data_IF_954164926100
#
_entry.id   IF_954164926100
#
_cell.length_a   1.000
_cell.length_b   1.000
_cell.length_c   1.000
_cell.angle_alpha   90.00
_cell.angle_beta   90.00
_cell.angle_gamma   90.00
#
_symmetry.space_group_name_H-M   'P 1'
#
loop_
_entity.id
_entity.type
_entity.pdbx_description
1 polymer ?
#
# COMPACT_ATOMS: atom_id res chain seq x y z
N UNK A 1 14.59 23.14 15.48
CA UNK A 1 13.76 22.52 15.40
C UNK A 1 14.12 22.13 13.77
N UNK A 2 14.77 20.56 13.74
CA UNK A 2 15.15 20.29 12.46
C UNK A 2 14.09 20.41 11.48
N UNK A 3 14.31 20.85 10.46
CA UNK A 3 13.61 20.61 9.23
C UNK A 3 13.48 20.10 8.80
N UNK A 4 12.74 19.04 8.04
CA UNK A 4 12.98 17.63 7.81
C UNK A 4 14.08 17.70 6.27
N UNK A 5 14.79 16.76 6.63
CA UNK A 5 15.06 16.52 4.75
C UNK A 5 14.23 16.78 3.58
N UNK A 6 14.46 17.32 2.44
CA UNK A 6 13.57 18.08 1.67
C UNK A 6 14.06 17.00 0.76
N UNK A 7 13.47 15.66 -0.10
CA UNK A 7 13.67 15.22 -1.18
C UNK A 7 13.57 15.75 -2.62
N UNK A 8 14.63 16.02 -2.89
CA UNK A 8 13.82 16.09 -4.61
C UNK A 8 13.37 15.05 -5.67
N UNK A 9 12.37 15.92 -6.59
CA UNK A 9 11.81 14.27 -6.83
C UNK A 9 10.75 15.62 -7.76
N UNK A 10 10.21 15.03 -9.23
CA UNK A 10 9.13 15.85 -9.96
C UNK A 10 7.82 15.82 -9.31
N UNK A 11 7.28 16.52 -8.97
CA UNK A 11 5.79 16.75 -8.23
C UNK A 11 4.61 16.63 -9.36
N UNK A 12 4.19 15.49 -8.94
CA UNK A 12 2.35 15.66 -9.70
C UNK A 12 2.15 16.96 -9.16
N UNK A 13 1.74 18.01 -9.65
CA UNK A 13 1.27 19.15 -9.24
C UNK A 13 -0.80 19.40 -9.55
N UNK A 14 -1.33 18.34 -9.23
CA UNK A 14 -2.80 18.18 -9.66
C UNK A 14 -3.11 17.25 -10.75
N UNK A 15 -4.37 16.85 -10.59
CA UNK A 15 -4.61 15.35 -11.53
C UNK A 15 -4.56 15.46 -13.22
N UNK A 16 -4.44 16.98 -13.31
CA UNK A 16 -4.61 16.86 -14.93
C UNK A 16 -2.84 16.74 -15.22
N UNK A 17 -1.81 16.90 -14.18
CA UNK A 17 -0.71 16.34 -14.27
C UNK A 17 -0.19 15.10 -13.96
N UNK A 18 -1.31 13.80 -13.90
CA UNK A 18 -1.00 12.05 -13.88
C UNK A 18 -0.81 12.04 -15.14
N UNK A 19 0.35 10.87 -15.41
CA UNK A 19 0.95 10.54 -16.74
C UNK A 19 0.10 9.81 -17.21
N UNK A 20 -0.29 9.96 -18.22
CA UNK A 20 -1.45 9.39 -18.85
C UNK A 20 -1.16 8.01 -19.45
N UNK A 21 0.16 7.35 -19.58
CA UNK A 21 0.30 6.02 -19.84
C UNK A 21 -0.58 5.24 -19.03
N UNK A 22 -0.74 3.65 -19.59
CA UNK A 22 -1.56 3.07 -18.64
C UNK A 22 -0.64 1.49 -18.76
N UNK A 23 0.43 1.18 -17.81
CA UNK A 23 1.02 0.47 -17.54
C UNK A 23 0.15 -0.58 -16.53
N UNK A 24 -1.15 -0.58 -15.90
CA UNK A 24 -2.04 -1.72 -15.60
C UNK A 24 -3.22 -1.41 -16.22
N UNK A 25 -3.72 -2.04 -16.98
CA UNK A 25 -4.89 -2.10 -17.83
C UNK A 25 -6.02 -2.77 -17.33
N UNK A 26 -7.13 -2.68 -18.70
CA UNK A 26 -8.35 -3.24 -17.95
C UNK A 26 -8.03 -4.73 -18.22
N UNK A 27 -9.15 -5.64 -17.97
CA UNK A 27 -9.22 -7.05 -18.29
C UNK A 27 -8.94 -7.85 -16.72
N UNK A 28 -8.36 -6.91 -15.51
CA UNK A 28 -8.51 -7.70 -14.19
C UNK A 28 -9.63 -8.01 -13.53
N UNK A 29 -9.53 -8.91 -12.90
CA UNK A 29 -10.95 -9.58 -11.94
C UNK A 29 -11.25 -8.94 -10.89
N UNK A 30 -10.06 -8.19 -10.21
CA UNK A 30 -11.45 -7.09 -9.15
C UNK A 30 -12.45 -7.48 -8.41
N UNK A 31 -13.06 -6.84 -7.75
CA UNK A 31 -14.17 -6.38 -7.52
C UNK A 31 -14.07 -5.46 -7.94
N UNK A 32 -15.60 -4.89 -8.02
CA UNK A 32 -16.46 -3.66 -8.53
C UNK A 32 -15.80 -2.44 -7.33
N UNK A 33 -15.84 -1.37 -7.72
CA UNK A 33 -15.48 -0.19 -6.03
C UNK A 33 -13.87 -0.78 -5.74
N UNK A 34 -13.27 -1.91 -6.37
CA UNK A 34 -11.89 -2.16 -5.37
C UNK A 34 -11.02 -1.36 -5.45
N UNK A 35 -10.92 -0.59 -4.36
CA UNK A 35 -9.56 0.32 -4.04
C UNK A 35 -8.33 -0.17 -4.31
N UNK A 36 -7.72 -1.14 -4.09
CA UNK A 36 -6.79 -1.67 -4.53
C UNK A 36 -6.22 -1.69 -5.83
N UNK A 37 -6.92 -1.71 -6.52
CA UNK A 37 -6.79 -1.96 -8.33
C UNK A 37 -6.59 -0.34 -8.64
N UNK A 38 -7.22 0.60 -7.63
CA UNK A 38 -6.98 1.93 -8.16
C UNK A 38 -5.73 2.87 -7.43
N UNK A 39 -5.56 1.90 -6.33
CA UNK A 39 -3.99 2.28 -5.80
C UNK A 39 -2.98 1.52 -6.59
N UNK A 40 -2.90 0.28 -6.97
CA UNK A 40 -1.94 -0.25 -8.22
C UNK A 40 -1.18 0.83 -9.46
N UNK A 41 -2.91 0.97 -10.06
CA UNK A 41 -2.71 1.30 -11.06
C UNK A 41 -2.16 2.54 -11.07
N UNK A 42 -2.50 3.70 -10.01
CA UNK A 42 -1.94 4.67 -10.20
C UNK A 42 -0.32 4.56 -9.60
N UNK A 43 -0.21 3.77 -8.46
CA UNK A 43 0.97 3.64 -7.92
C UNK A 43 1.91 3.48 -9.55
N UNK A 44 1.42 2.96 -10.58
CA UNK A 44 2.29 2.13 -11.44
C UNK A 44 2.64 3.22 -12.54
N UNK A 45 1.29 3.94 -12.37
CA UNK A 45 1.57 5.18 -13.45
C UNK A 45 2.62 6.14 -12.49
N UNK A 46 2.60 6.08 -11.76
CA UNK A 46 3.67 7.39 -11.12
C UNK A 46 4.93 6.75 -10.91
N UNK A 47 5.25 5.20 -11.05
CA UNK A 47 6.95 4.86 -10.99
C UNK A 47 7.20 4.92 -12.15
N UNK A 48 6.36 4.82 -13.77
CA UNK A 48 6.62 4.55 -15.13
C UNK A 48 7.10 3.30 -15.54
N UNK A 49 7.55 2.98 -16.73
CA UNK A 49 7.34 1.97 -17.69
C UNK A 49 8.92 1.48 -17.06
N UNK A 50 9.54 2.11 -16.56
CA UNK A 50 11.32 1.41 -16.04
C UNK A 50 10.80 0.87 -14.65
N UNK A 51 9.92 0.08 -14.62
CA UNK A 51 9.40 -1.08 -13.52
C UNK A 51 9.28 -1.98 -13.56
N UNK A 52 9.83 -3.36 -12.50
CA UNK A 52 9.60 -4.59 -12.40
C UNK A 52 8.58 -4.29 -10.72
N UNK A 53 7.69 -5.62 -11.02
CA UNK A 53 6.62 -5.35 -10.11
C UNK A 53 7.31 -6.90 -9.42
N UNK A 54 6.72 -7.29 -8.13
CA UNK A 54 7.12 -8.57 -7.39
C UNK A 54 5.76 -8.36 -6.10
N UNK A 55 5.35 -8.95 -5.96
CA UNK A 55 4.06 -8.93 -4.79
C UNK A 55 3.09 -10.81 -4.62
N UNK A 56 2.80 -10.70 -3.24
CA UNK A 56 2.68 -11.90 -1.99
C UNK A 56 1.24 -12.13 -2.99
N UNK A 57 0.94 -13.62 -2.64
CA UNK A 57 -0.73 -14.11 -3.08
C UNK A 57 -1.48 -13.39 -2.20
N UNK A 58 -2.47 -12.69 -2.49
CA UNK A 58 -3.65 -12.15 -2.23
C UNK A 58 -4.58 -11.46 -3.36
N UNK A 59 -5.36 -10.43 -2.88
CA UNK A 59 -6.59 -9.83 -3.96
C UNK A 59 -5.91 -10.00 -5.21
N UNK A 60 -5.09 -9.15 -5.45
CA UNK A 60 -4.30 -8.11 -6.16
C UNK A 60 -3.22 -8.62 -7.13
N UNK A 61 -2.81 -9.98 -6.85
CA UNK A 61 -2.25 -11.27 -7.66
C UNK A 61 -3.37 -12.42 -8.36
N UNK A 62 -4.26 -12.67 -7.23
CA UNK A 62 -5.12 -13.98 -7.52
C UNK A 62 -5.99 -13.13 -8.54
N UNK A 63 -6.58 -12.10 -8.57
CA UNK A 63 -7.25 -11.42 -10.04
C UNK A 63 -6.70 -10.74 -10.86
N UNK A 64 -5.09 -10.75 -10.93
CA UNK A 64 -4.45 -10.66 -12.02
C UNK A 64 -3.84 -11.77 -13.21
N UNK A 65 -4.06 -13.06 -12.30
CA UNK A 65 -3.57 -13.81 -13.13
C UNK A 65 -4.53 -15.03 -13.67
N UNK A 66 -4.81 -14.52 -14.62
CA UNK A 66 -5.66 -15.57 -15.14
C UNK A 66 -5.24 -16.42 -16.46
N UNK A 67 -5.31 -17.54 -16.50
CA UNK A 67 -4.36 -18.50 -17.40
C UNK A 67 -3.59 -17.81 -18.79
N UNK A 68 -4.08 -17.03 -19.90
CA UNK A 68 -3.32 -16.42 -20.55
C UNK A 68 -3.46 -14.55 -20.81
N UNK A 69 -4.11 -13.91 -19.58
CA UNK A 69 -4.34 -12.78 -19.73
C UNK A 69 -3.40 -12.19 -18.59
N UNK A 70 -3.52 -10.61 -18.52
CA UNK A 70 -2.38 -10.26 -16.83
C UNK A 70 -2.79 -8.55 -17.64
N UNK A 71 -3.32 -7.95 -16.67
CA UNK A 71 -2.90 -6.26 -16.76
C UNK A 71 -2.08 -5.61 -16.98
N UNK A 72 -0.80 -6.07 -15.81
CA UNK A 72 0.35 -5.69 -16.22
C UNK A 72 1.14 -5.44 -17.75
N UNK A 73 1.48 -4.17 -18.05
CA UNK A 73 2.36 -4.04 -19.15
C UNK A 73 4.09 -4.09 -18.49
N UNK A 74 3.87 -4.21 -17.23
CA UNK A 74 5.47 -4.29 -16.74
C UNK A 74 5.71 -5.31 -16.68
N UNK A 75 7.07 -5.73 -16.41
CA UNK A 75 7.40 -7.29 -15.90
C UNK A 75 6.94 -7.49 -14.62
N UNK A 76 6.44 -8.55 -14.02
CA UNK A 76 5.59 -9.05 -12.90
C UNK A 76 5.85 -10.42 -12.43
N UNK A 77 6.07 -10.53 -11.43
CA UNK A 77 6.03 -11.79 -10.41
C UNK A 77 5.34 -11.94 -9.72
N UNK A 78 3.89 -13.20 -10.00
CA UNK A 78 3.75 -13.58 -8.19
C UNK A 78 4.55 -14.47 -7.30
N UNK A 79 4.47 -13.98 -6.16
CA UNK A 79 5.04 -15.11 -4.78
C UNK A 79 4.31 -15.42 -3.74
N UNK A 80 4.86 -16.25 -3.19
CA UNK A 80 4.14 -16.91 -1.97
C UNK A 80 3.81 -16.00 -1.19
N UNK A 81 2.34 -16.16 -0.56
CA UNK A 81 2.07 -14.94 0.66
C UNK A 81 2.91 -14.50 1.79
N UNK A 82 3.03 -15.37 2.01
CA UNK A 82 4.63 -14.63 3.01
C UNK A 82 6.49 -14.12 2.42
N UNK A 83 5.96 -14.15 1.11
CA UNK A 83 7.72 -14.03 0.40
C UNK A 83 7.68 -12.74 -0.17
N UNK A 84 6.74 -11.73 0.11
CA UNK A 84 6.78 -10.47 -0.38
C UNK A 84 8.00 -9.63 -0.19
N UNK A 85 8.37 -9.31 0.55
CA UNK A 85 9.98 -8.71 0.99
C UNK A 85 11.58 -9.53 0.30
N UNK A 86 11.00 -10.63 0.69
CA UNK A 86 12.25 -11.74 0.04
C UNK A 86 12.37 -11.63 -1.56
N UNK A 87 10.86 -11.39 -1.96
CA UNK A 87 11.45 -11.49 -3.27
C UNK A 87 11.44 -10.36 -4.33
N UNK A 88 11.25 -9.16 -3.48
CA UNK A 88 11.63 -7.62 -3.67
C UNK A 88 13.40 -7.44 -3.78
N UNK A 89 13.52 -7.94 -2.36
CA UNK A 89 15.15 -8.31 -2.12
C UNK A 89 16.02 -9.32 -3.20
N UNK A 90 15.36 -10.34 -3.47
CA UNK A 90 15.92 -11.28 -4.69
C UNK A 90 15.88 -10.42 -6.20
N UNK A 91 14.75 -9.75 -6.89
CA UNK A 91 14.68 -9.28 -7.78
C UNK A 91 15.48 -7.75 -8.14
N UNK A 92 15.82 -6.75 -6.78
CA UNK A 92 17.00 -5.85 -6.99
C UNK A 92 17.89 -6.47 -7.26
N UNK A 93 18.59 -7.47 -6.32
CA UNK A 93 19.73 -8.17 -6.11
C UNK A 93 19.90 -8.99 -7.56
N UNK A 94 18.99 -9.46 -8.43
CA UNK A 94 19.08 -10.15 -9.73
C UNK A 94 19.55 -8.76 -10.56
N UNK A 95 18.88 -7.70 -10.97
CA UNK A 95 18.81 -6.78 -11.60
C UNK A 95 20.26 -6.03 -10.98
N UNK A 96 20.96 -5.92 -9.80
CA UNK A 96 22.25 -5.79 -9.89
C UNK A 96 23.37 -6.54 -10.18
N UNK A 97 22.90 -7.85 -9.99
CA UNK A 97 23.80 -8.44 -10.86
C UNK A 97 24.14 -8.90 -12.24
N UNK A 98 22.98 -8.21 -12.86
CA UNK A 98 22.97 -8.21 -14.39
C UNK A 98 23.45 -7.29 -14.96
N UNK A 99 22.88 -6.14 -14.07
CA UNK A 99 24.00 -4.87 -14.75
C UNK A 99 25.29 -4.82 -14.24
N UNK A 100 25.76 -5.55 -13.70
CA UNK A 100 27.25 -5.47 -13.12
C UNK A 100 27.72 -6.97 -14.19
N UNK A 101 27.12 -7.31 -14.74
CA UNK A 101 28.17 -8.40 -15.54
C UNK A 101 27.37 -8.13 -17.16
N UNK A 102 27.28 -6.98 -17.57
CA UNK A 102 26.99 -5.81 -18.44
C UNK A 102 25.79 -6.73 -19.64
N UNK A 103 24.95 -7.00 -18.18
CA UNK A 103 23.59 -8.20 -19.57
C UNK A 103 22.30 -7.13 -20.03
N UNK A 104 22.67 -6.26 -19.26
CA UNK A 104 21.52 -5.29 -19.56
C UNK A 104 22.21 -3.58 -19.21
N UNK A 105 21.68 -3.11 -19.42
CA UNK A 105 22.21 -0.85 -19.32
C UNK A 105 22.59 -1.01 -17.71
N UNK A 106 22.98 0.16 -17.31
CA UNK A 106 23.23 0.34 -16.23
C UNK A 106 22.27 1.75 -16.22
N UNK A 107 21.07 1.58 -16.32
CA UNK A 107 20.05 2.64 -16.12
C UNK A 107 19.43 2.10 -14.85
N UNK A 108 18.34 2.95 -14.31
CA UNK A 108 17.35 2.50 -12.75
C UNK A 108 16.50 1.88 -13.21
N UNK A 109 16.07 0.73 -12.54
CA UNK A 109 14.62 0.10 -12.69
C UNK A 109 14.16 0.01 -11.23
N UNK A 110 13.18 0.64 -11.52
CA UNK A 110 12.36 0.88 -10.08
C UNK A 110 11.93 -1.11 -9.69
N UNK A 111 12.33 -1.45 -8.38
CA UNK A 111 11.40 -2.34 -8.11
C UNK A 111 10.41 -2.23 -7.10
N UNK A 112 9.19 -2.49 -7.09
CA UNK A 112 8.01 -2.32 -6.36
C UNK A 112 7.64 -4.09 -5.60
N UNK A 113 7.40 -4.06 -4.74
CA UNK A 113 6.64 -5.15 -4.31
C UNK A 113 5.05 -4.75 -3.84
N UNK A 114 4.38 -5.00 -4.37
CA UNK A 114 2.67 -5.42 -3.41
C UNK A 114 2.56 -6.50 -2.60
N UNK A 115 2.09 -6.28 -1.72
CA UNK A 115 1.27 -7.56 -0.80
C UNK A 115 0.73 -6.46 -0.01
N UNK A 116 -0.82 -7.52 0.53
CA UNK A 116 -1.90 -7.04 1.13
C UNK A 116 -1.47 -7.20 2.79
N UNK A 117 -2.39 -6.50 3.19
CA UNK A 117 -2.16 -6.49 4.81
C UNK A 117 -2.07 -8.13 5.33
N UNK A 118 -2.35 -9.27 5.27
CA UNK A 118 -2.16 -10.13 6.00
C UNK A 118 -0.91 -10.76 5.66
N UNK A 119 -0.21 -10.52 4.11
CA UNK A 119 0.81 -10.38 3.32
C UNK A 119 2.28 -9.85 3.97
N UNK A 120 2.09 -8.62 4.31
CA UNK A 120 3.06 -7.71 4.62
C UNK A 120 3.41 -7.12 6.22
N UNK A 121 2.16 -7.22 6.91
CA UNK A 121 1.82 -7.30 8.19
C UNK A 121 2.11 -8.00 8.88
N UNK A 122 1.56 -8.96 8.38
CA UNK A 122 1.85 -10.57 9.34
C UNK A 122 2.47 -11.40 9.18
N UNK A 123 2.13 -12.26 7.72
CA UNK A 123 2.96 -13.82 7.25
C UNK A 123 3.79 -13.06 7.13
N UNK A 124 4.00 -12.02 6.24
CA UNK A 124 5.38 -12.10 5.57
C UNK A 124 6.45 -10.67 6.27
N UNK A 125 6.34 -10.63 7.75
CA UNK A 125 6.64 -8.85 8.08
C UNK A 125 8.25 -9.42 8.51
N UNK A 126 8.54 -10.45 8.80
CA UNK A 126 9.81 -10.97 8.91
C UNK A 126 10.73 -10.63 7.42
N UNK A 127 9.94 -11.17 5.95
CA UNK A 127 10.91 -10.93 4.99
C UNK A 127 10.79 -9.30 4.37
N UNK A 128 9.43 -8.39 5.20
CA UNK A 128 9.62 -7.03 4.97
C UNK A 128 10.61 -6.40 5.85
N UNK A 129 10.95 -6.66 7.10
CA UNK A 129 11.58 -6.42 7.79
C UNK A 129 12.96 -6.85 7.50
N UNK A 130 13.61 -7.73 6.85
CA UNK A 130 14.88 -8.09 6.09
C UNK A 130 15.04 -7.28 5.06
N UNK A 131 14.22 -7.19 4.57
CA UNK A 131 14.30 -6.45 3.06
C UNK A 131 14.27 -4.57 3.09
N UNK A 132 13.54 -4.23 3.91
CA UNK A 132 13.97 -2.42 4.91
C UNK A 132 15.33 -2.84 5.79
N UNK A 133 15.91 -3.52 5.91
CA UNK A 133 17.61 -3.59 6.26
C UNK A 133 18.39 -4.01 5.68
N UNK A 134 17.59 -3.68 4.16
CA UNK A 134 18.93 -4.59 3.14
C UNK A 134 19.48 -3.19 2.38
N UNK A 135 20.38 -3.04 1.29
CA UNK A 135 20.89 -2.30 0.88
C UNK A 135 20.37 -1.95 -0.82
N UNK A 136 19.12 -2.27 -0.67
CA UNK A 136 18.65 -2.28 -2.31
C UNK A 136 17.84 -1.26 -2.40
N UNK A 137 18.23 -0.52 -3.96
CA UNK A 137 16.63 0.26 -4.01
C UNK A 137 15.15 -0.60 -4.09
N UNK A 138 14.79 -0.55 -3.53
CA UNK A 138 13.01 -1.51 -3.57
C UNK A 138 12.00 -0.47 -2.75
N UNK A 139 10.84 -0.66 -3.68
CA UNK A 139 9.64 0.08 -2.99
C UNK A 139 8.78 -1.06 -2.32
N UNK A 140 8.26 -0.98 -0.85
CA UNK A 140 7.34 -2.25 -0.47
C UNK A 140 6.35 -1.23 -0.31
N UNK A 141 5.08 -1.69 -1.02
CA UNK A 141 3.27 -1.20 -0.68
C UNK A 141 2.82 -2.14 -0.07
N UNK A 142 2.24 -2.07 0.87
CA UNK A 142 1.39 -2.71 1.81
C UNK A 142 -0.03 -2.34 1.58
N UNK A 143 -0.94 -2.67 0.31
CA UNK A 143 -2.26 -2.15 0.41
C UNK A 143 -3.39 -3.40 1.26
N UNK A 144 -3.80 -2.23 2.24
CA UNK A 144 -5.00 -2.54 3.42
C UNK A 144 -6.06 -2.69 3.47
N UNK A 145 -6.39 -3.67 3.41
CA UNK A 145 -8.21 -3.42 2.94
C UNK A 145 -8.89 -4.22 4.35
N UNK A 146 -8.01 -4.11 5.33
CA UNK A 146 -8.23 -4.61 6.60
C UNK A 146 -9.11 -6.32 7.04
N UNK A 147 -8.11 -7.02 5.73
CA UNK A 147 -8.63 -8.40 6.39
C UNK A 147 -7.49 -9.44 5.05
N UNK A 148 -7.47 -10.70 5.32
CA UNK A 148 -7.26 -11.19 4.27
C UNK A 148 -8.62 -11.92 3.30
N UNK A 149 -8.49 -10.54 2.32
CA UNK A 149 -10.15 -10.42 1.99
C UNK A 149 -10.08 -11.11 0.95
N UNK A 150 -9.08 -11.89 0.30
CA UNK A 150 -8.76 -13.03 -0.71
C UNK A 150 -9.87 -14.39 -0.76
N UNK A 151 -9.36 -14.73 0.50
CA UNK A 151 -9.64 -15.93 1.37
C UNK A 151 -11.04 -15.85 1.92
N UNK A 152 -12.08 -14.89 1.96
CA UNK A 152 -13.36 -14.61 2.54
C UNK A 152 -13.12 -13.96 3.75
N UNK A 153 -12.53 -12.49 3.61
CA UNK A 153 -12.39 -11.84 5.00
C UNK A 153 -12.43 -12.62 6.12
N UNK A 154 -10.81 -13.23 6.73
CA UNK A 154 -10.16 -13.77 7.81
C UNK A 154 -9.51 -12.28 8.50
N UNK A 155 -9.81 -12.11 9.61
CA UNK A 155 -8.83 -11.37 10.33
C UNK A 155 -7.62 -11.12 10.33
N UNK A 156 -6.78 -9.83 10.35
CA UNK A 156 -5.71 -9.81 10.19
C UNK A 156 -5.08 -9.05 11.63
N UNK A 157 -3.90 -8.38 11.14
CA UNK A 157 -3.17 -7.26 12.20
C UNK A 157 -4.19 -6.08 11.83
N UNK A 158 -4.70 -6.07 10.80
CA UNK A 158 -5.00 -4.35 10.33
C UNK A 158 -6.60 -4.62 10.43
N UNK A 159 -7.39 -5.71 10.82
CA UNK A 159 -8.51 -5.51 10.90
C UNK A 159 -8.94 -4.67 12.24
N UNK A 160 -10.21 -3.58 11.86
CA UNK A 160 -10.16 -2.99 12.59
C UNK A 160 -11.21 -3.26 13.90
N UNK A 161 -10.96 -2.66 15.47
CA UNK A 161 -11.30 -3.21 16.44
C UNK A 161 -12.95 -3.27 16.36
N UNK A 162 -13.98 -4.33 16.49
CA UNK A 162 -15.18 -4.28 16.15
C UNK A 162 -15.99 -5.07 14.86
N UNK A 163 -15.19 -5.36 13.99
CA UNK A 163 -15.24 -5.27 12.88
C UNK A 163 -15.59 -6.96 12.89
N UNK A 164 -16.65 -7.64 12.31
CA UNK A 164 -17.11 -8.82 11.75
C UNK A 164 -15.68 -9.28 10.42
N UNK A 165 -15.58 -10.56 10.96
CA UNK A 165 -15.05 -11.61 9.99
C UNK A 165 -14.91 -12.88 10.08
N UNK A 166 -14.70 -13.99 9.55
CA UNK A 166 -15.11 -15.21 8.84
C UNK A 166 -14.04 -15.61 10.77
N UNK A 167 -13.25 -15.37 11.01
CA UNK A 167 -12.30 -15.55 11.98
C UNK A 167 -12.86 -14.90 13.74
N UNK A 168 -13.74 -13.55 13.31
CA UNK A 168 -14.15 -13.19 14.53
C UNK A 168 -15.80 -12.68 14.74
N UNK A 169 -16.65 -14.11 14.69
CA UNK A 169 -18.40 -13.94 14.05
C UNK A 169 -18.72 -13.20 15.00
N UNK A 170 -19.95 -12.51 15.33
CA UNK A 170 -20.60 -11.50 16.47
C UNK A 170 -21.32 -13.22 16.91
N UNK A 171 -20.96 -12.80 18.72
CA UNK A 171 -21.66 -14.07 19.20
C UNK A 171 -22.07 -13.39 20.82
N UNK A 172 -23.12 -13.97 21.11
CA UNK A 172 -23.33 -13.42 22.71
C UNK A 172 -22.37 -13.64 24.04
N UNK A 173 -21.85 -15.10 23.75
CA UNK A 173 -21.29 -15.01 24.86
C UNK A 173 -19.52 -15.24 24.98
N UNK A 174 -18.94 -16.12 23.70
CA UNK A 174 -17.68 -15.89 23.65
C UNK A 174 -16.77 -15.04 22.61
N UNK A 175 -17.31 -14.67 21.31
CA UNK A 175 -16.86 -14.14 20.26
C UNK A 175 -18.02 -12.90 19.80
N UNK A 176 -17.41 -11.96 20.43
CA UNK A 176 -17.82 -10.24 20.00
C UNK A 176 -16.79 -9.84 18.79
N UNK A 177 -17.02 -10.77 17.78
CA UNK A 177 -16.39 -9.74 16.52
C UNK A 177 -14.88 -9.21 16.97
N UNK A 178 -13.97 -8.77 16.38
CA UNK A 178 -12.10 -8.42 16.83
C UNK A 178 -12.31 -7.31 17.95
N UNK A 179 -11.56 -7.97 18.69
CA UNK A 179 -11.32 -7.18 19.87
C UNK A 179 -9.70 -6.84 20.01
N UNK A 180 -8.72 -7.05 18.76
CA UNK A 180 -7.67 -6.58 19.58
C UNK A 180 -7.58 -5.38 18.73
N UNK A 181 -6.72 -4.64 18.79
CA UNK A 181 -6.36 -3.30 18.52
C UNK A 181 -5.61 -3.05 16.55
N UNK A 182 -5.83 -2.49 15.90
CA UNK A 182 -5.22 -2.43 14.64
C UNK A 182 -2.96 -2.51 14.75
N UNK A 183 -3.04 -2.91 14.17
CA UNK A 183 -1.81 -3.00 14.28
C UNK A 183 -1.15 -1.98 13.70
N UNK A 184 -0.28 -0.79 14.00
CA UNK A 184 0.91 0.32 13.06
C UNK A 184 1.74 -0.12 12.65
N UNK A 185 1.65 -1.31 11.33
CA UNK A 185 2.53 -1.59 10.39
C UNK A 185 3.48 -0.58 10.18
N UNK A 186 3.08 0.44 9.75
CA UNK A 186 4.26 2.15 8.87
C UNK A 186 4.78 2.25 10.22
N UNK A 187 4.13 2.59 11.56
CA UNK A 187 5.07 2.96 12.71
C UNK A 187 5.91 2.18 13.10
N UNK A 188 5.76 1.03 12.97
CA UNK A 188 6.97 0.01 13.83
C UNK A 188 7.52 -0.02 12.73
N UNK A 189 7.45 -0.17 11.23
CA UNK A 189 8.75 -0.10 10.12
C UNK A 189 9.59 1.16 10.88
N UNK A 190 9.03 2.33 10.50
CA UNK A 190 10.06 2.98 10.96
C UNK A 190 10.74 3.80 11.62
N UNK A 191 10.37 3.32 12.99
CA UNK A 191 10.69 2.97 14.22
C UNK A 191 12.06 2.06 14.00
N UNK A 192 11.87 0.44 14.03
CA UNK A 192 12.61 -0.42 13.89
C UNK A 192 14.07 -0.81 13.19
N UNK A 193 13.39 0.59 11.68
CA UNK A 193 14.39 -0.10 10.69
C UNK A 193 15.45 1.63 9.67
N UNK A 194 16.52 2.02 10.46
CA UNK A 194 16.99 3.04 10.63
C UNK A 194 17.74 3.31 9.21
N UNK A 195 17.94 2.10 8.48
CA UNK A 195 18.13 1.84 6.85
C UNK A 195 16.80 2.43 5.88
N UNK A 196 16.14 2.11 6.27
CA UNK A 196 14.62 2.77 5.79
C UNK A 196 14.67 3.98 5.92
N UNK A 197 14.86 4.87 4.93
CA UNK A 197 14.61 6.24 4.81
C UNK A 197 13.62 6.96 5.29
N UNK A 198 12.43 6.24 3.97
CA UNK A 198 11.28 6.61 3.95
C UNK A 198 10.11 6.13 4.45
N UNK A 199 9.51 6.24 4.93
CA UNK A 199 8.10 5.74 5.12
C UNK A 199 6.83 6.49 5.03
N UNK A 200 5.75 5.83 4.66
CA UNK A 200 4.47 6.75 4.36
C UNK A 200 3.71 6.03 4.94
N UNK A 201 2.08 6.21 5.37
CA UNK A 201 0.80 6.15 4.59
C UNK A 201 0.25 7.10 3.85
N UNK A 202 -0.88 6.28 2.67
CA UNK A 202 -1.63 6.92 1.66
C UNK A 202 -3.14 6.42 1.75
N UNK A 203 -3.49 7.08 0.99
CA UNK A 203 -5.10 6.69 0.07
C UNK A 203 -4.92 7.17 -1.25
N UNK A 204 -5.55 6.10 -2.09
CA UNK A 204 -5.46 6.21 -3.99
C UNK A 204 -6.27 7.77 -3.93
N UNK A 205 -7.83 7.07 -3.11
CA UNK A 205 -8.66 8.71 -3.31
C UNK A 205 -8.84 10.68 -2.28
N UNK A 206 -8.00 10.35 -1.77
CA UNK A 206 -8.08 11.61 -1.05
C UNK A 206 -6.51 11.71 0.00
N UNK A 207 -5.71 12.44 -0.57
CA UNK A 207 -5.93 13.80 -1.12
C UNK A 207 -5.60 13.12 -2.80
N UNK A 208 -6.23 13.94 -3.73
CA UNK A 208 -6.10 13.07 -5.15
C UNK A 208 -4.62 12.99 -5.64
N UNK A 209 -3.55 13.73 -5.31
CA UNK A 209 -2.09 13.60 -5.90
C UNK A 209 -0.95 12.82 -4.78
N UNK A 210 -1.13 13.02 -3.36
CA UNK A 210 -0.75 12.57 -2.30
C UNK A 210 0.04 11.44 -2.30
N UNK A 211 -0.41 10.50 -3.25
CA UNK A 211 -0.51 9.28 -2.42
C UNK A 211 0.77 8.68 -3.71
N UNK A 212 0.60 9.56 -5.06
CA UNK A 212 1.13 9.68 -6.57
C UNK A 212 2.62 10.18 -6.04
N UNK A 213 2.66 11.56 -5.17
CA UNK A 213 3.52 12.06 -4.78
C UNK A 213 4.13 11.27 -4.00
N UNK A 214 4.30 10.91 -3.19
CA UNK A 214 4.78 10.05 -2.04
C UNK A 214 5.37 8.48 -2.72
N UNK A 215 4.92 7.94 -3.62
CA UNK A 215 5.46 6.99 -4.68
C UNK A 215 6.70 7.08 -5.21
N UNK A 216 6.69 8.44 -5.87
CA UNK A 216 7.76 9.12 -6.89
C UNK A 216 9.17 9.64 -5.21
N UNK A 217 8.65 10.43 -4.10
CA UNK A 217 9.69 10.37 -3.25
C UNK A 217 10.44 8.98 -2.63
N UNK A 218 9.62 8.01 -2.56
CA UNK A 218 10.07 6.61 -1.64
C UNK A 218 11.31 6.04 -3.13
N UNK A 219 10.63 6.26 -4.70
CA UNK A 219 11.85 5.91 -5.41
C UNK A 219 13.11 6.67 -6.00
N UNK A 220 13.20 7.91 -5.07
CA UNK A 220 13.88 9.26 -5.21
C UNK A 220 14.91 8.95 -4.17
N UNK A 221 14.47 8.30 -3.27
CA UNK A 221 15.54 8.72 -1.92
C UNK A 221 16.18 8.02 -1.78
N UNK A 222 16.38 6.48 -2.67
CA UNK A 222 17.49 5.30 -2.39
C UNK A 222 16.94 4.43 -1.31
N UNK A 223 17.59 3.41 -1.91
CA UNK A 223 17.17 2.70 -0.68
C UNK A 223 15.98 1.65 -0.46
N UNK A 224 15.78 0.99 0.25
CA UNK A 224 14.46 0.12 0.81
C UNK A 224 13.41 1.62 1.16
N UNK A 225 12.44 1.36 0.97
CA UNK A 225 11.19 2.39 1.40
C UNK A 225 9.90 1.39 1.50
N UNK A 226 8.83 1.93 2.32
CA UNK A 226 8.01 1.17 2.48
C UNK A 226 6.70 2.50 2.50
N UNK A 227 5.45 1.75 1.89
CA UNK A 227 4.16 2.61 2.07
C UNK A 227 3.32 1.72 2.47
N UNK A 228 2.03 2.20 3.40
CA UNK A 228 0.99 1.43 3.60
C UNK A 228 -0.12 2.38 3.09
N UNK A 229 -0.84 1.46 2.45
CA UNK A 229 -2.24 2.24 1.83
C UNK A 229 -3.66 1.95 2.68
N UNK A 230 -4.21 2.74 2.40
CA UNK A 230 -5.25 2.28 2.83
C UNK A 230 -6.72 2.05 1.44
N UNK A 231 -7.16 0.97 1.73
CA UNK A 231 -7.98 0.25 0.35
C UNK A 231 -9.25 -0.53 0.72
N UNK A 232 -10.51 0.48 1.22
CA UNK A 232 -11.20 -0.13 1.23
C UNK A 232 -11.96 -1.02 0.81
N UNK A 233 -12.78 -1.99 0.92
CA UNK A 233 -13.01 -3.18 0.29
C UNK A 233 -14.52 -3.40 0.53
N UNK A 234 -15.51 -3.12 -0.33
CA UNK A 234 -17.07 -3.02 -0.48
C UNK A 234 -17.32 -4.92 -0.19
N UNK A 235 -16.51 -5.50 -0.63
CA UNK A 235 -16.88 -7.30 -0.45
C UNK A 235 -16.47 -7.15 1.10
N UNK A 236 -15.71 -6.69 1.65
CA UNK A 236 -15.06 -6.97 3.17
C UNK A 236 -16.12 -5.97 4.10
N UNK A 237 -16.43 -5.21 3.36
CA UNK A 237 -17.18 -3.93 4.71
C UNK A 237 -18.65 -3.80 4.10
N UNK A 238 -18.89 -4.79 3.47
CA UNK A 238 -20.56 -4.63 2.78
C UNK A 238 -21.06 -3.43 2.73
N UNK A 239 -20.40 -2.88 1.59
CA UNK A 239 -20.69 -1.53 1.29
C UNK A 239 -21.53 -1.51 -0.05
N UNK A 240 -21.92 -0.58 -0.56
CA UNK A 240 -22.03 -0.74 -1.95
C UNK A 240 -20.57 0.13 -3.15
N UNK A 241 -20.66 -0.52 -3.84
CA UNK A 241 -18.99 -0.51 -4.38
C UNK A 241 -19.07 1.17 -4.76
N UNK A 242 -20.22 1.80 -5.14
CA UNK A 242 -20.31 3.28 -5.27
C UNK A 242 -19.53 4.37 -4.01
N UNK A 243 -19.28 3.89 -3.10
CA UNK A 243 -19.03 4.84 -1.69
C UNK A 243 -17.13 4.08 -1.73
N UNK A 244 -16.38 3.76 -2.63
CA UNK A 244 -15.31 3.02 -2.42
C UNK A 244 -14.32 4.54 -2.04
N UNK A 245 -14.88 5.25 -2.98
CA UNK A 245 -13.80 6.54 -2.99
C UNK A 245 -13.68 7.37 -1.80
N UNK A 246 -15.65 7.71 -1.25
CA UNK A 246 -16.48 8.60 -0.02
C UNK A 246 -15.54 7.75 1.01
N UNK A 247 -15.32 6.50 1.04
CA UNK A 247 -14.96 5.74 2.49
C UNK A 247 -13.33 6.15 2.67
N UNK A 248 -12.66 6.17 1.59
CA UNK A 248 -11.56 6.56 1.19
C UNK A 248 -11.18 7.54 2.19
N UNK A 249 -12.00 8.80 1.65
CA UNK A 249 -11.94 10.23 2.08
C UNK A 249 -12.47 10.18 3.55
N UNK A 250 -13.59 9.14 3.42
CA UNK A 250 -13.93 9.86 5.38
C UNK A 250 -12.86 9.12 6.13
N UNK A 251 -12.72 7.58 5.97
CA UNK A 251 -11.37 7.33 6.96
C UNK A 251 -9.92 8.22 7.09
N UNK A 252 -9.92 8.71 6.57
CA UNK A 252 -9.20 10.12 6.49
C UNK A 252 -9.53 11.03 7.30
N UNK A 253 -10.64 11.93 6.77
CA UNK A 253 -11.61 12.86 7.12
C UNK A 253 -11.61 12.53 8.78
N UNK A 254 -12.06 11.10 9.39
CA UNK A 254 -12.56 10.83 10.87
C UNK A 254 -11.14 10.51 11.41
N UNK A 255 -9.78 10.60 10.81
CA UNK A 255 -8.49 10.31 11.51
C UNK A 255 -8.41 8.77 11.96
N UNK A 256 -9.13 7.45 11.31
CA UNK A 256 -8.92 6.01 11.30
C UNK A 256 -7.48 6.10 10.66
N UNK A 257 -7.20 6.43 9.59
CA UNK A 257 -6.02 6.23 8.79
C UNK A 257 -5.29 7.84 8.43
N UNK A 258 -4.28 8.22 9.52
CA UNK A 258 -3.57 9.36 9.36
C UNK A 258 -2.76 9.36 8.27
N UNK A 259 -2.57 10.36 7.83
CA UNK A 259 -1.32 10.49 6.50
C UNK A 259 -0.55 10.99 6.98
N UNK A 260 0.81 10.57 6.73
CA UNK A 260 1.92 11.21 7.38
C UNK A 260 3.28 10.42 6.41
N UNK A 261 4.03 11.26 6.65
CA UNK A 261 5.72 10.52 5.95
C UNK A 261 6.51 10.59 7.54
N UNK A 262 7.43 9.44 7.57
CA UNK A 262 8.62 9.63 7.78
C UNK A 262 9.97 9.71 6.84
N UNK A 263 10.46 10.67 7.27
CA UNK A 263 11.55 10.77 6.56
C UNK A 263 12.94 11.35 6.92
N UNK A 264 13.99 10.46 7.06
CA UNK A 264 14.92 10.08 8.40
C UNK A 264 14.49 10.42 9.20
N UNK A 265 13.83 9.49 9.86
CA UNK A 265 13.39 9.30 11.57
C UNK A 265 11.83 10.66 11.59
N UNK A 266 11.96 11.20 10.93
CA UNK A 266 11.18 12.54 10.80
C UNK A 266 9.63 12.37 10.44
N UNK A 267 8.62 12.88 11.33
CA UNK A 267 7.32 12.77 11.41
C UNK A 267 7.22 13.97 10.50
N UNK A 268 6.17 13.41 9.06
CA UNK A 268 5.22 15.09 8.76
C UNK A 268 4.31 14.88 8.38
N UNK A 269 3.33 15.33 8.84
CA UNK A 269 1.32 14.76 8.63
C UNK A 269 1.59 15.81 7.53
N UNK A 270 1.04 15.02 6.13
CA UNK A 270 0.58 15.52 4.78
C UNK A 270 -0.68 15.86 5.12
N UNK A 271 -1.74 15.44 5.57
CA UNK A 271 -2.89 15.88 5.76
C UNK A 271 -3.17 15.75 7.63
N UNK A 272 -3.96 17.15 7.77
CA UNK A 272 -4.47 16.99 9.14
C UNK A 272 -5.54 17.98 9.10
N UNK A 273 -6.58 17.25 9.62
CA UNK A 273 -7.73 17.87 9.81
C UNK A 273 -7.89 19.12 10.43
N UNK A 274 -7.47 19.30 11.68
CA UNK A 274 -7.03 20.50 12.79
C UNK A 274 -6.95 21.75 11.53
N UNK A 275 -5.92 21.83 10.55
CA UNK A 275 -5.70 22.78 9.90
C UNK A 275 -6.86 22.89 8.33
N UNK A 276 -7.51 21.89 8.29
CA UNK A 276 -8.77 21.90 7.34
C UNK A 276 -9.69 23.03 7.42
N UNK A 277 -9.74 23.63 8.87
CA UNK A 277 -10.48 24.75 9.16
C UNK A 277 -11.86 23.74 9.73
N UNK A 278 -11.71 22.62 9.06
CA UNK A 278 -13.83 21.75 9.92
C UNK A 278 -13.42 20.96 10.82
N UNK A 279 -12.22 20.76 11.22
CA UNK A 279 -12.08 19.37 12.33
C UNK A 279 -11.66 17.91 11.68
N UNK A 280 -12.00 17.30 12.34
CA UNK A 280 -12.21 15.93 12.00
C UNK A 280 -13.64 15.55 12.25
N UNK A 281 -14.13 14.63 11.03
CA UNK A 281 -15.68 14.34 11.29
C UNK A 281 -15.73 13.61 12.11
N UNK A 282 -17.04 13.36 12.84
CA UNK A 282 -17.23 11.84 13.84
C UNK A 282 -17.02 10.39 12.94
N UNK A 283 -16.57 9.88 13.68
CA UNK A 283 -16.00 8.57 12.84
C UNK A 283 -17.72 7.77 12.56
N UNK A 284 -18.30 8.17 13.26
CA UNK A 284 -20.20 7.60 12.95
C UNK A 284 -20.29 7.32 11.61
N UNK A 285 -20.17 8.75 10.79
CA UNK A 285 -20.17 8.83 9.39
C UNK A 285 -19.31 8.07 8.77
N UNK A 286 -17.91 7.37 8.96
CA UNK A 286 -17.29 6.48 8.22
C UNK A 286 -17.97 4.96 8.11
N UNK A 287 -18.51 4.86 9.78
CA UNK A 287 -18.80 3.73 9.93
C UNK A 287 -20.52 3.26 9.54
N UNK A 288 -21.36 4.35 9.32
CA UNK A 288 -22.81 4.56 8.35
C UNK A 288 -22.91 3.98 7.21
N UNK A 289 -21.97 4.08 6.91
CA UNK A 289 -21.51 3.58 5.09
C UNK A 289 -21.15 1.90 5.04
N UNK A 290 -21.10 1.22 6.14
CA UNK A 290 -20.31 0.08 6.00
C UNK A 290 -21.61 -0.98 6.94
N UNK A 291 -21.89 -2.29 6.31
CA UNK A 291 -22.94 -2.89 6.81
C UNK A 291 -22.70 -3.55 8.81
#
# INVERSE_FOLDING_TARGET
>A
MSTAPTIDYEKIKGVHKIPLEELYTSGHRTCQGCESATTMRGFIKSAGSRTVVTGATGCMYVANTSYMTTPWIVPWMHTQLGAGGSSAVGMAAGLRALKRKGKIKDEKINVINFSGDLGAGDMGIGGISAALQSDYDLLIIMYDNESAANTDIQATGSTTYGAQTTFTPPGTKHSIMQRRWKKNVAGMLAVGHPTCRYVATACATFPPTDYLNKVRKALEIGGPTFIHTYDPCPKGWDYHPRYSNELGELGIKCGIYPLYEVVDGNVIYTWDARKSGKGRIPVKEFISKQG
#
